data_IF_544187096563
#
_entry.id   IF_544187096563
#
_cell.length_a   1.000
_cell.length_b   1.000
_cell.length_c   1.000
_cell.angle_alpha   90.00
_cell.angle_beta   90.00
_cell.angle_gamma   90.00
#
_symmetry.space_group_name_H-M   'P 1'
#
loop_
_entity.id
_entity.type
_entity.pdbx_description
1 polymer ?
#
# COMPACT_ATOMS: atom_id res chain seq x y z
N UNK A 1 -6.56 -16.03 24.07
CA UNK A 1 -5.72 -16.37 24.03
C UNK A 1 -5.54 -15.42 23.14
N UNK A 2 -5.57 -16.13 22.59
CA UNK A 2 -5.35 -15.79 21.89
C UNK A 2 -4.84 -15.86 21.46
N UNK A 3 -4.76 -15.76 21.32
CA UNK A 3 -4.60 -15.60 20.09
C UNK A 3 -4.19 -15.78 19.50
N UNK A 4 -3.97 -16.24 19.36
CA UNK A 4 -3.72 -16.61 18.44
C UNK A 4 -3.60 -15.92 17.65
N UNK A 5 -3.38 -15.88 17.97
CA UNK A 5 -3.16 -15.14 16.73
C UNK A 5 -2.82 -15.62 15.61
N UNK A 6 -3.03 -15.14 14.64
CA UNK A 6 -2.73 -15.39 13.66
C UNK A 6 -1.91 -14.58 13.71
N UNK A 7 -1.29 -14.60 12.17
CA UNK A 7 -0.10 -13.98 11.75
C UNK A 7 -0.24 -13.26 10.65
N UNK A 8 -1.14 -13.29 10.37
CA UNK A 8 -1.36 -12.30 9.14
C UNK A 8 -1.83 -10.95 9.33
N UNK A 9 -1.40 -10.51 10.49
CA UNK A 9 -1.80 -9.27 11.01
C UNK A 9 -1.64 -8.58 10.19
N UNK A 10 -2.80 -7.48 9.65
CA UNK A 10 -1.76 -6.19 8.90
C UNK A 10 -1.78 -5.44 9.75
N UNK A 11 -0.62 -4.54 9.50
CA UNK A 11 -0.43 -3.58 10.13
C UNK A 11 -0.18 -1.90 8.90
N UNK A 12 0.16 -1.01 9.44
CA UNK A 12 0.23 -0.11 8.65
C UNK A 12 0.55 1.57 9.85
N UNK A 13 1.97 1.57 9.77
CA UNK A 13 2.55 2.63 10.50
C UNK A 13 2.86 3.61 9.73
N UNK A 14 2.83 4.45 10.07
CA UNK A 14 2.64 6.11 9.11
C UNK A 14 3.92 6.97 9.85
N UNK A 15 4.68 7.42 8.98
CA UNK A 15 5.36 9.08 9.38
C UNK A 15 5.43 9.94 8.19
N UNK A 16 5.24 11.07 9.00
CA UNK A 16 4.97 12.42 8.34
C UNK A 16 7.08 13.06 8.25
N UNK A 17 7.07 13.72 6.74
CA UNK A 17 8.13 14.02 6.85
C UNK A 17 8.32 15.22 5.74
N UNK A 18 7.93 17.04 6.06
CA UNK A 18 7.60 17.44 5.12
C UNK A 18 6.03 17.42 4.99
N UNK A 19 5.82 17.31 3.43
CA UNK A 19 4.51 17.39 2.79
C UNK A 19 4.39 15.84 2.72
N UNK A 20 5.07 14.60 2.84
CA UNK A 20 5.36 13.37 2.56
C UNK A 20 4.97 12.67 3.51
N UNK A 21 3.53 11.92 3.45
CA UNK A 21 3.31 10.50 4.51
C UNK A 21 3.63 9.61 4.01
N UNK A 22 4.79 8.42 4.70
CA UNK A 22 5.59 7.62 4.12
C UNK A 22 4.79 6.56 5.15
N UNK A 23 3.48 5.26 4.58
CA UNK A 23 2.84 4.68 5.15
C UNK A 23 3.78 2.56 5.16
N UNK A 24 4.51 2.27 6.24
CA UNK A 24 4.88 1.04 6.15
C UNK A 24 3.65 -0.13 6.57
N UNK A 25 3.35 -1.05 5.29
CA UNK A 25 2.29 -1.80 5.65
C UNK A 25 2.72 -3.08 5.75
N UNK A 26 2.52 -4.05 7.03
CA UNK A 26 3.01 -5.45 6.68
C UNK A 26 1.80 -6.29 6.73
N UNK A 27 1.64 -7.42 5.74
CA UNK A 27 0.40 -8.63 6.28
C UNK A 27 0.12 -8.52 5.19
N UNK A 28 -1.14 -8.85 5.25
CA UNK A 28 -2.56 -9.27 4.05
C UNK A 28 -3.00 -7.73 3.93
N UNK A 29 -3.67 -7.55 2.65
CA UNK A 29 -4.00 -6.31 2.44
C UNK A 29 -5.15 -6.96 1.19
N UNK A 30 -6.48 -7.12 1.67
CA UNK A 30 -8.02 -7.34 1.27
C UNK A 30 -8.50 -6.85 1.71
N UNK A 31 -9.93 -7.07 1.25
CA UNK A 31 -11.21 -6.27 1.12
C UNK A 31 -11.20 -5.80 2.80
N UNK A 32 -10.86 -6.30 3.74
CA UNK A 32 -10.76 -5.85 5.29
C UNK A 32 -9.93 -4.90 5.83
N UNK A 33 -8.88 -5.13 4.96
CA UNK A 33 -7.35 -4.54 5.13
C UNK A 33 -7.34 -3.21 4.88
N UNK A 34 -7.73 -3.48 3.13
CA UNK A 34 -7.39 -2.59 2.35
C UNK A 34 -7.83 -1.00 2.66
N UNK A 35 -9.00 -0.93 3.24
CA UNK A 35 -9.61 0.73 3.37
C UNK A 35 -8.60 1.36 5.05
N UNK A 36 -7.84 0.31 5.31
CA UNK A 36 -7.05 1.02 6.43
C UNK A 36 -6.32 1.56 5.71
N UNK A 37 -5.44 0.73 4.76
CA UNK A 37 -4.27 1.26 4.23
C UNK A 37 -4.76 2.59 3.53
N UNK A 38 -6.18 3.05 3.26
CA UNK A 38 -6.12 4.12 2.63
C UNK A 38 -6.38 4.90 3.43
N UNK A 39 -6.60 4.79 5.04
CA UNK A 39 -6.99 5.64 5.97
C UNK A 39 -5.54 6.05 6.67
N UNK A 40 -4.72 4.92 6.70
CA UNK A 40 -3.48 5.54 7.21
C UNK A 40 -2.52 6.52 5.99
N UNK A 41 -2.82 6.45 4.41
CA UNK A 41 -2.34 6.95 3.99
C UNK A 41 -2.83 8.83 4.08
N UNK A 42 -3.85 8.65 3.68
CA UNK A 42 -4.92 10.09 3.96
C UNK A 42 -5.06 10.79 4.74
N UNK A 43 -4.92 10.25 6.13
CA UNK A 43 -5.07 10.85 7.71
C UNK A 43 -4.66 11.86 8.19
N UNK A 44 -3.10 12.51 7.32
CA UNK A 44 -2.61 13.36 8.11
C UNK A 44 -2.63 14.78 6.82
N UNK A 45 -3.61 14.51 5.55
CA UNK A 45 -3.56 15.28 4.80
C UNK A 45 -2.01 15.46 3.78
N UNK A 46 -1.40 14.88 3.76
CA UNK A 46 -0.27 15.10 3.00
C UNK A 46 -0.21 15.41 1.90
N UNK A 47 0.45 15.94 0.87
CA UNK A 47 0.32 16.15 -0.67
C UNK A 47 1.35 15.07 -0.99
N UNK A 48 1.98 14.22 -0.81
CA UNK A 48 2.74 13.25 -0.97
C UNK A 48 2.77 11.75 -0.07
N UNK A 49 3.03 10.81 -0.69
CA UNK A 49 2.67 9.23 -0.02
C UNK A 49 3.55 8.58 -0.85
N UNK A 50 4.24 7.48 0.42
CA UNK A 50 5.00 6.33 -0.48
C UNK A 50 4.47 5.21 0.49
N UNK A 51 3.84 4.36 -0.29
CA UNK A 51 3.38 3.15 -0.01
C UNK A 51 4.85 2.36 0.67
N UNK A 52 5.43 1.78 1.33
CA UNK A 52 6.38 1.02 1.34
C UNK A 52 5.50 -0.86 1.92
N UNK A 53 5.32 -1.65 0.74
CA UNK A 53 4.96 -2.58 0.86
C UNK A 53 5.50 -3.49 0.50
N UNK A 54 6.68 -3.85 0.63
CA UNK A 54 7.94 -4.93 0.73
C UNK A 54 7.63 -6.10 2.10
N UNK A 55 6.97 -5.63 2.68
CA UNK A 55 6.45 -6.50 3.46
C UNK A 55 5.07 -7.42 3.46
N UNK A 56 4.40 -6.92 2.48
CA UNK A 56 2.96 -7.51 2.17
C UNK A 56 2.98 -8.77 1.76
N UNK A 57 2.09 -9.77 1.87
CA UNK A 57 2.55 -10.81 1.55
C UNK A 57 1.52 -11.89 0.54
N UNK A 58 0.15 -10.86 1.16
CA UNK A 58 -0.91 -10.86 0.06
C UNK A 58 -1.45 -9.31 -0.22
N UNK A 59 -2.08 -9.63 -1.26
CA UNK A 59 -2.69 -8.52 -2.44
C UNK A 59 -3.65 -8.77 -3.04
N UNK A 60 -4.86 -8.60 -2.86
CA UNK A 60 -6.02 -8.79 -3.55
C UNK A 60 -7.06 -7.89 -4.63
N UNK A 61 -8.08 -7.52 -5.20
CA UNK A 61 -8.44 -7.12 -6.01
C UNK A 61 -8.90 -5.61 -5.29
N UNK A 62 -9.44 -5.80 -4.01
CA UNK A 62 -9.82 -4.50 -3.57
C UNK A 62 -8.50 -3.84 -2.52
N UNK A 63 -7.02 -4.64 -2.47
CA UNK A 63 -5.85 -3.70 -2.58
C UNK A 63 -5.33 -2.87 -3.86
N UNK A 64 -5.49 -3.82 -4.97
CA UNK A 64 -5.12 -2.88 -5.98
C UNK A 64 -6.52 -1.74 -6.50
N UNK A 65 -7.54 -2.26 -5.82
CA UNK A 65 -8.74 -0.66 -6.19
C UNK A 65 -8.41 0.44 -5.02
N UNK A 66 -7.76 0.26 -3.68
CA UNK A 66 -7.24 0.99 -3.30
C UNK A 66 -6.22 1.80 -3.70
N UNK A 67 -5.29 1.26 -4.31
CA UNK A 67 -3.73 1.82 -4.92
C UNK A 67 -4.19 2.82 -5.57
N UNK A 68 -5.26 2.34 -6.82
CA UNK A 68 -5.99 3.29 -8.07
C UNK A 68 -6.41 4.91 -7.00
N UNK A 69 -7.11 4.20 -6.25
CA UNK A 69 -7.54 5.47 -5.22
C UNK A 69 -6.67 6.12 -5.15
N UNK A 70 -5.81 5.88 -4.63
CA UNK A 70 -4.26 6.40 -3.96
C UNK A 70 -3.46 7.43 -5.08
N UNK A 71 -3.72 6.75 -6.15
CA UNK A 71 -3.05 7.71 -7.15
C UNK A 71 -3.59 8.52 -7.41
N UNK A 72 -5.69 8.39 -7.78
CA UNK A 72 -6.08 9.38 -8.12
C UNK A 72 -5.66 10.58 -6.65
N UNK A 73 -5.80 9.99 -5.14
CA UNK A 73 -5.56 11.24 -4.28
C UNK A 73 -4.07 11.91 -4.04
N UNK A 74 -3.47 11.57 -4.91
CA UNK A 74 -1.58 12.13 -4.92
C UNK A 74 -1.36 11.55 -6.32
N UNK A 75 -1.81 13.03 -7.00
CA UNK A 75 -1.53 12.63 -8.20
C UNK A 75 -0.61 13.14 -8.47
N UNK A 76 0.54 12.33 -9.20
CA UNK A 76 2.38 12.45 -9.43
C UNK A 76 2.75 12.41 -8.28
N UNK A 77 2.33 12.06 -7.02
CA UNK A 77 3.02 12.21 -5.90
C UNK A 77 3.00 11.18 -5.00
N UNK A 78 2.57 9.89 -5.53
CA UNK A 78 2.44 8.52 -5.24
C UNK A 78 3.54 7.54 -5.28
N UNK A 79 4.05 7.00 -4.75
CA UNK A 79 5.07 5.89 -4.81
C UNK A 79 4.82 5.19 -4.01
N UNK A 80 5.17 3.77 -4.69
CA UNK A 80 4.80 2.71 -4.15
C UNK A 80 5.82 1.56 -4.06
N UNK A 81 6.10 1.06 -3.33
CA UNK A 81 7.52 -0.13 -2.99
C UNK A 81 6.60 -1.31 -2.79
N UNK A 82 6.96 -2.04 -4.16
CA UNK A 82 6.03 -3.78 -4.14
C UNK A 82 7.11 -4.32 -3.47
N UNK A 83 6.40 -5.60 -2.51
CA UNK A 83 7.04 -6.63 -2.36
C UNK A 83 6.74 -7.61 -3.87
N UNK A 84 7.84 -8.45 -3.81
CA UNK A 84 7.27 -9.56 -4.90
C UNK A 84 6.14 -9.84 -4.83
N UNK A 85 5.17 -10.14 -4.40
CA UNK A 85 3.92 -11.06 -4.42
C UNK A 85 3.05 -9.88 -5.00
N UNK A 86 3.35 -8.59 -4.45
CA UNK A 86 2.51 -7.16 -5.06
C UNK A 86 3.16 -7.00 -6.41
N UNK A 87 4.04 -6.88 -6.54
CA UNK A 87 4.50 -6.90 -7.92
C UNK A 87 3.84 -8.09 -8.53
N UNK A 88 3.96 -8.82 -8.41
CA UNK A 88 3.64 -10.47 -9.41
C UNK A 88 1.88 -10.14 -9.69
N UNK A 89 1.40 -9.50 -8.87
CA UNK A 89 -0.23 -9.35 -8.60
C UNK A 89 -0.22 -8.10 -9.38
N UNK A 90 0.10 -6.92 -9.37
CA UNK A 90 0.22 -5.62 -10.33
C UNK A 90 0.44 -6.28 -11.52
N UNK A 91 1.68 -6.99 -12.16
CA UNK A 91 1.94 -7.60 -13.30
C UNK A 91 0.67 -7.83 -14.27
N UNK A 92 -0.08 -8.56 -13.40
CA UNK A 92 -0.79 -9.52 -14.02
C UNK A 92 -2.42 -9.06 -14.38
N UNK A 93 -2.17 -7.74 -13.42
CA UNK A 93 -3.72 -7.11 -13.31
C UNK A 93 -3.50 -6.11 -14.46
N UNK A 94 -2.14 -5.75 -15.32
CA UNK A 94 -1.72 -4.91 -16.01
C UNK A 94 -1.07 -3.78 -15.79
N UNK A 95 -1.11 -3.38 -14.24
CA UNK A 95 -0.70 -1.71 -13.95
C UNK A 95 1.35 -2.40 -13.53
N UNK A 96 2.07 -3.02 -14.19
CA UNK A 96 2.99 -2.75 -13.89
C UNK A 96 3.86 -1.93 -14.24
N UNK A 97 3.63 -0.74 -15.04
CA UNK A 97 3.94 0.08 -15.65
C UNK A 97 3.51 1.70 -15.38
N UNK A 98 2.76 1.65 -14.07
CA UNK A 98 2.37 2.74 -13.65
C UNK A 98 3.45 3.52 -13.20
N UNK A 99 3.32 4.88 -13.16
CA UNK A 99 4.38 5.99 -12.80
C UNK A 99 4.10 6.04 -11.41
N UNK A 100 3.31 5.20 -10.31
CA UNK A 100 4.07 5.29 -9.31
C UNK A 100 4.04 4.03 -8.64
N UNK A 101 4.66 3.07 -9.63
CA UNK A 101 5.34 2.31 -9.44
C UNK A 101 6.88 1.98 -9.34
N UNK A 102 7.62 1.76 -8.31
CA UNK A 102 8.64 1.83 -7.87
C UNK A 102 9.58 0.41 -8.49
N UNK A 103 9.81 0.89 -9.83
CA UNK A 103 10.24 -0.82 -10.57
C UNK A 103 11.40 -1.19 -11.03
N UNK A 104 13.02 -0.54 -10.09
CA UNK A 104 13.99 -0.97 -10.05
C UNK A 104 13.73 -2.04 -9.02
N UNK A 105 15.13 -2.35 -9.42
CA UNK A 105 15.16 -3.70 -8.84
C UNK A 105 15.89 -4.32 -8.25
#
# INVERSE_FOLDING_TARGET
>A
MDQDGPENIFSATTSVAGDRVTVVVTGEVDMSTADGMFQAATGDDARAATLDLRSVTFFDSAAIHTLIRLAERFPAALEVIPSPQVRRVLDISGLGDQPWLVTRG
#
